data_IF_617580342240
#
_entry.id   IF_617580342240
#
_cell.length_a   1.000
_cell.length_b   1.000
_cell.length_c   1.000
_cell.angle_alpha   90.00
_cell.angle_beta   90.00
_cell.angle_gamma   90.00
#
_symmetry.space_group_name_H-M   'P 1'
#
loop_
_entity.id
_entity.type
_entity.pdbx_description
1 polymer ?
#
# COMPACT_ATOMS: atom_id res chain seq x y z
N UNK A 1 -37.53 10.94 4.84
CA UNK A 1 -35.86 11.75 4.05
C UNK A 1 -34.76 10.98 3.83
N UNK A 2 -34.18 11.57 2.39
CA UNK A 2 -33.03 11.01 2.26
C UNK A 2 -31.85 11.65 2.93
N UNK A 3 -30.84 10.71 3.67
CA UNK A 3 -30.18 11.04 4.35
C UNK A 3 -28.47 11.94 3.27
N UNK A 4 -27.78 12.22 4.27
CA UNK A 4 -26.64 13.09 4.14
C UNK A 4 -25.94 12.24 3.32
N UNK A 5 -25.43 11.06 3.10
CA UNK A 5 -24.57 10.26 2.36
C UNK A 5 -24.52 9.81 0.89
N UNK A 6 -24.14 10.65 0.20
CA UNK A 6 -24.32 10.46 -1.55
C UNK A 6 -23.99 9.08 -1.95
N UNK A 7 -23.12 8.45 -1.39
CA UNK A 7 -22.50 6.82 -1.84
C UNK A 7 -22.88 6.10 -0.69
N UNK A 8 -22.83 4.88 -1.35
CA UNK A 8 -22.62 3.43 -0.33
C UNK A 8 -21.97 2.75 -1.68
N UNK A 9 -20.75 1.50 -0.62
CA UNK A 9 -20.53 0.07 -1.60
C UNK A 9 -20.72 -0.94 -0.69
N UNK A 10 -20.92 -1.71 -1.48
CA UNK A 10 -21.61 -3.53 -1.50
C UNK A 10 -19.99 -3.96 -2.17
N UNK A 11 -19.08 -4.62 -1.09
CA UNK A 11 -18.30 -5.40 -1.49
C UNK A 11 -19.41 -6.79 -1.43
N UNK A 12 -18.70 -7.91 -2.84
CA UNK A 12 -19.07 -9.07 -3.02
C UNK A 12 -18.41 -10.39 -3.25
N UNK A 13 -17.81 -11.00 -2.34
CA UNK A 13 -17.05 -12.41 -2.84
C UNK A 13 -18.05 -13.35 -2.97
N UNK A 14 -19.09 -13.34 -3.94
CA UNK A 14 -19.61 -14.62 -4.02
C UNK A 14 -19.23 -15.30 -5.31
N UNK A 15 -19.02 -16.46 -5.08
CA UNK A 15 -18.26 -17.61 -6.03
C UNK A 15 -16.71 -17.21 -6.48
N UNK A 16 -16.44 -17.50 -7.86
CA UNK A 16 -15.32 -16.64 -8.18
C UNK A 16 -15.42 -16.32 -9.37
N UNK A 17 -14.39 -15.70 -9.64
CA UNK A 17 -14.58 -15.10 -11.20
C UNK A 17 -14.32 -15.85 -12.36
N UNK A 18 -14.72 -16.21 -13.35
CA UNK A 18 -14.91 -17.09 -13.94
C UNK A 18 -13.68 -16.86 -15.18
N UNK A 19 -13.20 -15.82 -15.01
CA UNK A 19 -11.81 -15.61 -15.92
C UNK A 19 -10.99 -15.77 -14.74
N UNK A 20 -10.22 -15.12 -13.77
CA UNK A 20 -9.68 -15.26 -12.82
C UNK A 20 -8.29 -15.42 -13.25
N UNK A 21 -7.80 -15.06 -14.37
CA UNK A 21 -6.31 -14.59 -15.23
C UNK A 21 -5.45 -13.77 -14.96
N UNK A 22 -6.38 -12.53 -15.19
CA UNK A 22 -5.47 -11.30 -15.10
C UNK A 22 -4.35 -11.38 -14.36
N UNK A 23 -3.00 -10.59 -14.20
CA UNK A 23 -1.88 -10.35 -13.93
C UNK A 23 -1.58 -9.96 -12.48
N UNK A 24 -2.45 -8.75 -12.53
CA UNK A 24 -2.63 -7.89 -11.55
C UNK A 24 -3.44 -8.03 -10.26
N UNK A 25 -4.61 -8.59 -11.02
CA UNK A 25 -5.92 -8.89 -10.04
C UNK A 25 -6.00 -10.17 -8.80
N UNK A 26 -5.77 -9.83 -7.75
CA UNK A 26 -5.85 -11.11 -6.76
C UNK A 26 -6.68 -11.30 -6.19
N UNK A 27 -8.14 -10.45 -6.92
CA UNK A 27 -9.58 -10.98 -5.95
C UNK A 27 -10.01 -11.93 -7.16
N UNK A 28 -9.77 -12.28 -8.93
CA UNK A 28 -10.18 -13.22 -9.24
C UNK A 28 -9.53 -14.46 -9.04
N UNK A 29 -8.58 -14.51 -8.38
CA UNK A 29 -7.63 -16.00 -7.62
C UNK A 29 -8.30 -16.40 -6.49
N UNK A 30 -9.48 -15.88 -5.89
CA UNK A 30 -9.83 -16.30 -4.87
C UNK A 30 -11.50 -16.93 -5.04
N UNK A 31 -11.29 -17.69 -4.13
CA UNK A 31 -12.69 -17.83 -3.69
C UNK A 31 -13.72 -17.19 -2.74
N UNK A 32 -14.62 -16.96 -3.41
CA UNK A 32 -14.97 -15.99 -2.51
C UNK A 32 -16.13 -16.32 -1.49
N UNK A 33 -16.16 -16.32 -0.26
CA UNK A 33 -16.84 -16.57 1.02
C UNK A 33 -18.40 -16.15 1.30
N UNK A 34 -18.66 -15.22 0.43
CA UNK A 34 -20.14 -14.80 0.41
C UNK A 34 -21.18 -16.17 -0.07
N UNK A 35 -22.30 -16.09 0.42
CA UNK A 35 -23.77 -16.19 -0.04
C UNK A 35 -24.69 -15.93 -0.26
N UNK A 36 -25.44 -16.46 -1.20
CA UNK A 36 -26.65 -14.89 -1.58
C UNK A 36 -27.18 -14.64 -0.28
N UNK A 37 -27.63 -15.37 0.50
CA UNK A 37 -27.94 -14.26 1.78
C UNK A 37 -26.94 -13.53 2.52
N UNK A 38 -25.79 -13.73 2.64
CA UNK A 38 -24.98 -12.92 3.09
C UNK A 38 -24.66 -11.38 2.22
N UNK A 39 -24.99 -11.32 1.04
CA UNK A 39 -24.89 -10.80 -0.09
C UNK A 39 -26.17 -9.78 -0.06
N UNK A 40 -27.49 -10.28 0.31
CA UNK A 40 -28.44 -9.56 0.16
C UNK A 40 -28.78 -9.30 1.62
N UNK A 41 -27.92 -9.69 3.20
CA UNK A 41 -27.85 -8.84 3.72
C UNK A 41 -27.12 -7.38 3.97
N UNK A 42 -25.89 -7.77 3.66
CA UNK A 42 -24.55 -6.17 2.86
C UNK A 42 -25.86 -5.23 2.56
N UNK A 43 -26.08 -5.77 1.17
CA UNK A 43 -27.07 -4.62 0.40
C UNK A 43 -28.11 -3.92 1.35
N UNK A 44 -29.01 -4.64 1.90
CA UNK A 44 -29.87 -4.15 2.69
C UNK A 44 -29.55 -3.38 4.14
N UNK A 45 -28.33 -3.71 4.58
CA UNK A 45 -27.46 -2.78 5.43
C UNK A 45 -27.15 -1.34 4.70
N UNK A 46 -26.75 -1.59 3.73
CA UNK A 46 -26.28 -0.16 2.80
C UNK A 46 -27.22 0.69 2.60
N UNK A 47 -28.29 0.04 2.23
CA UNK A 47 -29.97 0.39 1.79
C UNK A 47 -30.01 1.65 3.01
N UNK A 48 -30.02 0.65 4.20
CA UNK A 48 -30.58 1.02 5.70
C UNK A 48 -29.73 2.95 5.82
N UNK A 49 -28.99 3.11 5.23
CA UNK A 49 -28.43 4.56 4.96
C UNK A 49 -29.29 5.81 4.13
N UNK A 50 -29.94 5.02 3.14
CA UNK A 50 -30.54 5.96 2.22
C UNK A 50 -30.06 6.25 0.96
N UNK A 51 -28.69 5.66 0.27
CA UNK A 51 -28.11 7.01 -0.42
C UNK A 51 -28.68 6.87 -1.78
N UNK A 52 -27.91 7.92 -2.20
CA UNK A 52 -28.00 7.84 -3.96
C UNK A 52 -27.08 7.53 -4.73
N UNK A 53 -26.39 7.03 -4.49
CA UNK A 53 -25.47 5.73 -5.69
C UNK A 53 -24.94 4.99 -4.38
N UNK A 54 -25.48 3.40 -5.00
CA UNK A 54 -25.22 2.56 -4.35
C UNK A 54 -23.89 1.41 -5.60
N UNK A 55 -23.24 1.30 -4.97
CA UNK A 55 -21.94 0.65 -5.51
C UNK A 55 -21.85 -0.47 -5.45
N UNK A 56 -21.81 -1.88 -6.42
CA UNK A 56 -21.97 -3.19 -5.86
C UNK A 56 -20.13 -3.96 -6.48
N UNK A 57 -19.22 -3.85 -5.83
CA UNK A 57 -18.12 -4.32 -6.20
C UNK A 57 -18.07 -5.73 -6.09
N UNK A 58 -17.89 -6.17 -7.19
CA UNK A 58 -17.74 -7.93 -7.31
C UNK A 58 -16.52 -8.84 -7.47
N UNK A 59 -16.18 -9.89 -6.79
CA UNK A 59 -14.87 -10.77 -7.26
C UNK A 59 -14.96 -11.00 -8.61
N UNK A 60 -15.94 -10.82 -9.27
CA UNK A 60 -15.70 -11.20 -10.38
C UNK A 60 -16.70 -10.55 -11.72
N UNK A 61 -18.11 -10.68 -11.50
CA UNK A 61 -19.07 -10.12 -12.88
C UNK A 61 -20.69 -10.28 -12.51
N UNK A 62 -21.77 -9.43 -12.32
CA UNK A 62 -22.52 -9.07 -11.71
C UNK A 62 -23.45 -10.40 -12.56
N UNK A 63 -23.24 -9.99 -13.83
CA UNK A 63 -23.82 -10.48 -14.88
C UNK A 63 -23.41 -12.07 -15.38
N UNK A 64 -22.57 -12.67 -14.77
CA UNK A 64 -22.63 -13.46 -14.44
C UNK A 64 -23.15 -15.05 -13.90
N UNK A 65 -23.91 -15.95 -13.86
CA UNK A 65 -24.92 -16.71 -13.64
C UNK A 65 -24.15 -17.81 -12.47
N UNK A 66 -23.08 -18.15 -12.87
CA UNK A 66 -22.52 -18.67 -11.77
C UNK A 66 -22.25 -17.70 -10.56
N UNK A 67 -21.89 -16.83 -10.76
CA UNK A 67 -21.87 -15.89 -9.39
C UNK A 67 -23.51 -15.56 -8.95
N UNK A 68 -24.28 -15.05 -9.70
CA UNK A 68 -25.11 -14.01 -9.34
C UNK A 68 -26.17 -14.68 -10.41
N UNK A 69 -27.17 -15.77 -10.22
CA UNK A 69 -28.20 -15.88 -10.36
C UNK A 69 -29.24 -15.19 -11.35
N UNK A 70 -30.05 -16.07 -12.49
CA UNK A 70 -31.27 -14.66 -12.30
C UNK A 70 -32.15 -14.42 -11.21
N UNK A 71 -32.45 -15.31 -10.25
CA UNK A 71 -33.41 -14.70 -9.18
C UNK A 71 -32.67 -13.94 -8.48
N UNK A 72 -31.58 -13.56 -8.12
CA UNK A 72 -30.68 -12.67 -7.11
C UNK A 72 -30.13 -11.66 -8.13
N UNK A 73 -30.02 -11.48 -9.26
CA UNK A 73 -29.83 -10.39 -9.78
C UNK A 73 -31.43 -9.66 -10.04
N UNK A 74 -32.55 -10.41 -10.17
CA UNK A 74 -33.94 -10.10 -10.14
C UNK A 74 -34.11 -9.30 -8.90
N UNK A 75 -34.09 -10.02 -7.54
CA UNK A 75 -33.92 -9.02 -6.38
C UNK A 75 -33.00 -8.05 -6.41
N UNK A 76 -31.83 -8.05 -6.83
CA UNK A 76 -31.57 -6.98 -6.49
C UNK A 76 -31.76 -5.87 -7.12
N UNK A 77 -32.14 -5.76 -8.15
CA UNK A 77 -32.63 -4.76 -9.26
C UNK A 77 -34.11 -4.17 -8.65
N UNK A 78 -35.09 -5.22 -8.10
CA UNK A 78 -35.94 -4.70 -7.15
C UNK A 78 -35.70 -4.06 -6.04
N UNK A 79 -34.76 -4.74 -5.07
CA UNK A 79 -34.89 -4.56 -4.03
C UNK A 79 -34.11 -2.83 -3.67
N UNK A 80 -33.00 -2.29 -4.64
CA UNK A 80 -32.32 -1.06 -4.62
C UNK A 80 -33.32 -0.04 -4.92
N UNK A 81 -34.64 -0.29 -5.27
CA UNK A 81 -35.34 0.76 -6.00
C UNK A 81 -36.16 1.44 -4.91
N UNK A 82 -35.30 2.63 -4.53
CA UNK A 82 -35.79 3.17 -3.29
C UNK A 82 -36.10 4.33 -3.59
N UNK A 83 -36.89 5.25 -3.05
CA UNK A 83 -37.46 6.89 -3.43
C UNK A 83 -35.63 7.86 -3.57
N UNK A 84 -34.73 6.89 -2.63
CA UNK A 84 -33.62 7.92 -2.94
C UNK A 84 -32.04 7.74 -3.91
N UNK A 85 -32.57 6.53 -4.24
CA UNK A 85 -31.38 5.62 -5.06
C UNK A 85 -32.14 6.56 -6.73
N UNK A 86 -30.46 7.23 -6.92
CA UNK A 86 -30.57 7.81 -8.47
C UNK A 86 -29.47 6.68 -9.26
N UNK A 87 -29.07 6.05 -8.67
CA UNK A 87 -27.68 5.03 -9.13
C UNK A 87 -27.31 4.08 -9.03
N UNK A 88 -27.20 3.31 -9.49
CA UNK A 88 -26.99 1.45 -9.29
C UNK A 88 -25.76 1.72 -10.28
N UNK A 89 -24.42 1.18 -9.38
CA UNK A 89 -23.45 1.09 -10.09
C UNK A 89 -22.63 -0.72 -10.07
N UNK A 90 -22.45 -1.39 -11.26
CA UNK A 90 -22.24 -2.83 -10.77
C UNK A 90 -21.01 -2.71 -11.79
N UNK A 91 -20.05 -4.01 -11.92
CA UNK A 91 -19.15 -4.57 -12.75
C UNK A 91 -19.37 -5.78 -13.20
N UNK A 92 -19.31 -5.92 -14.48
CA UNK A 92 -18.85 -6.83 -15.28
C UNK A 92 -17.91 -7.02 -16.29
N UNK A 93 -17.59 -8.63 -16.98
CA UNK A 93 -17.04 -8.82 -17.88
C UNK A 93 -17.63 -8.42 -19.30
N UNK A 94 -17.34 -7.92 -20.06
CA UNK A 94 -17.89 -8.04 -21.87
C UNK A 94 -18.82 -9.60 -22.04
N UNK A 95 -18.22 -10.23 -21.64
CA UNK A 95 -19.01 -11.73 -22.06
C UNK A 95 -20.13 -12.03 -21.58
N UNK A 96 -20.24 -11.46 -20.12
CA UNK A 96 -21.80 -11.24 -19.71
C UNK A 96 -22.60 -10.21 -19.93
N UNK A 97 -22.59 -9.65 -20.44
CA UNK A 97 -23.28 -8.09 -20.82
C UNK A 97 -23.65 -8.51 -22.28
N UNK A 98 -25.34 -8.94 -22.05
CA UNK A 98 -26.41 -9.07 -22.77
C UNK A 98 -27.66 -8.70 -22.61
N UNK A 99 -28.57 -8.42 -23.48
CA UNK A 99 -30.12 -7.77 -23.54
C UNK A 99 -30.54 -8.35 -22.48
N UNK A 100 -30.69 -9.42 -22.48
CA UNK A 100 -31.35 -10.51 -21.52
C UNK A 100 -30.93 -10.34 -20.45
N UNK A 101 -29.87 -10.25 -19.46
CA UNK A 101 -29.30 -10.16 -18.65
C UNK A 101 -29.42 -8.90 -17.71
N UNK A 102 -29.22 -7.98 -18.77
CA UNK A 102 -29.67 -6.23 -18.28
C UNK A 102 -30.95 -6.03 -17.96
N UNK A 103 -31.77 -6.67 -18.68
CA UNK A 103 -33.07 -6.58 -18.46
C UNK A 103 -34.08 -5.98 -17.39
N UNK A 104 -33.76 -7.39 -16.19
CA UNK A 104 -34.32 -6.64 -14.93
C UNK A 104 -34.10 -5.44 -14.59
N UNK A 105 -32.59 -4.51 -14.84
CA UNK A 105 -32.33 -3.25 -14.24
C UNK A 105 -32.47 -2.09 -14.87
N UNK A 106 -33.02 -2.59 -16.49
CA UNK A 106 -33.47 -1.25 -17.27
C UNK A 106 -34.62 -0.49 -16.99
N UNK A 107 -35.39 0.29 -17.32
CA UNK A 107 -36.84 0.91 -16.91
C UNK A 107 -36.55 1.57 -15.34
N UNK A 108 -36.00 1.23 -14.58
CA UNK A 108 -36.37 1.33 -13.06
C UNK A 108 -35.89 2.93 -12.61
N UNK A 109 -36.59 3.42 -11.82
CA UNK A 109 -36.14 4.78 -11.08
C UNK A 109 -34.89 5.21 -11.02
N UNK A 110 -33.90 4.18 -10.39
CA UNK A 110 -32.40 4.55 -10.63
C UNK A 110 -32.10 4.30 -12.00
N UNK A 111 -30.80 5.56 -12.19
CA UNK A 111 -30.02 4.60 -13.50
C UNK A 111 -28.92 3.81 -13.33
N UNK A 112 -28.80 2.43 -14.16
CA UNK A 112 -27.92 1.51 -14.21
C UNK A 112 -26.40 2.24 -14.83
N UNK A 113 -25.60 1.89 -14.38
CA UNK A 113 -24.17 2.53 -14.31
C UNK A 113 -23.15 0.42 -14.45
N UNK A 114 -23.06 0.29 -15.79
CA UNK A 114 -22.04 -0.54 -15.69
C UNK A 114 -20.40 -0.27 -15.83
N UNK A 115 -19.69 -0.81 -15.20
CA UNK A 115 -18.39 -0.49 -15.19
C UNK A 115 -17.53 -1.72 -15.62
N UNK A 116 -16.85 -1.20 -16.53
CA UNK A 116 -16.33 -2.12 -17.88
C UNK A 116 -14.80 -2.19 -17.06
N UNK A 117 -13.68 -2.78 -17.18
CA UNK A 117 -12.51 -2.86 -17.07
C UNK A 117 -11.76 -2.75 -18.33
N UNK A 118 -11.04 -1.84 -19.10
CA UNK A 118 -10.56 -1.72 -20.83
C UNK A 118 -9.26 -2.36 -19.67
N UNK A 119 -8.96 -1.84 -18.87
CA UNK A 119 -7.83 -1.53 -18.72
C UNK A 119 -6.26 -0.80 -19.38
N UNK A 120 -6.05 -1.62 -20.42
CA UNK A 120 -5.40 -0.50 -21.23
C UNK A 120 -6.22 -0.81 -23.38
N UNK A 121 -6.20 -0.08 -24.03
CA UNK A 121 -6.33 0.18 -25.15
C UNK A 121 -5.88 -0.74 -26.58
N UNK A 122 -5.14 -2.04 -26.04
CA UNK A 122 -3.89 -2.90 -26.72
C UNK A 122 -4.66 -3.97 -26.92
N UNK A 123 -5.01 -4.85 -27.56
CA UNK A 123 -5.17 -6.20 -27.49
C UNK A 123 -3.63 -7.05 -27.08
N UNK A 124 -2.77 -6.83 -28.00
CA UNK A 124 -1.58 -7.19 -27.42
C UNK A 124 -1.02 -7.19 -25.62
N UNK A 125 -1.09 -6.21 -25.30
CA UNK A 125 -1.18 -5.69 -23.61
C UNK A 125 -1.86 -6.14 -23.19
N UNK A 126 -3.50 -6.05 -23.58
CA UNK A 126 -4.43 -7.11 -22.66
C UNK A 126 -4.01 -8.61 -22.25
N UNK A 127 -3.29 -9.36 -23.66
CA UNK A 127 -2.76 -10.42 -23.71
C UNK A 127 -1.45 -10.74 -22.63
N UNK A 128 -1.09 -9.59 -23.05
CA UNK A 128 0.24 -9.87 -21.34
C UNK A 128 -0.65 -9.24 -20.00
N UNK A 129 -1.60 -9.19 -19.77
CA UNK A 129 -2.56 -8.76 -18.54
C UNK A 129 -2.57 -9.97 -18.63
N UNK A 130 -2.77 -10.63 -19.06
CA UNK A 130 -3.70 -11.87 -18.81
C UNK A 130 -5.14 -11.44 -18.63
N UNK A 131 -5.70 -11.02 -20.09
CA UNK A 131 -7.38 -9.69 -19.75
C UNK A 131 -8.28 -10.59 -21.23
N UNK A 132 -6.99 -10.58 -22.30
CA UNK A 132 -7.51 -11.14 -23.09
C UNK A 132 -7.82 -12.93 -23.70
N UNK A 133 -8.50 -13.74 -23.93
CA UNK A 133 -9.43 -12.95 -25.01
C UNK A 133 -11.08 -11.76 -23.92
N UNK A 134 -11.34 -12.10 -22.62
CA UNK A 134 -11.97 -11.88 -22.13
C UNK A 134 -12.14 -10.41 -21.63
N UNK A 135 -11.46 -9.53 -22.42
CA UNK A 135 -11.48 -8.27 -23.13
C UNK A 135 -10.82 -8.16 -24.34
N UNK A 136 -11.26 -7.94 -24.88
CA UNK A 136 -10.31 -7.01 -26.40
C UNK A 136 -11.25 -5.81 -26.75
N UNK A 137 -10.39 -4.70 -27.39
CA UNK A 137 -10.87 -3.42 -27.32
C UNK A 137 -11.73 -3.32 -28.21
N UNK A 138 -12.19 -4.26 -29.06
CA UNK A 138 -13.49 -4.32 -29.69
C UNK A 138 -14.68 -4.80 -29.00
N UNK A 139 -14.40 -5.90 -28.12
CA UNK A 139 -15.32 -5.65 -27.13
C UNK A 139 -16.00 -5.06 -26.50
N UNK A 140 -14.67 -4.34 -25.83
CA UNK A 140 -15.52 -2.92 -25.33
C UNK A 140 -15.70 -1.96 -25.78
N UNK A 141 -15.77 -1.45 -27.26
CA UNK A 141 -16.58 -0.75 -27.84
C UNK A 141 -17.75 -0.93 -28.06
N UNK A 142 -18.00 -2.42 -28.76
CA UNK A 142 -19.49 -3.14 -28.92
C UNK A 142 -20.28 -3.01 -27.26
N UNK A 143 -19.88 -3.64 -26.34
CA UNK A 143 -20.43 -3.67 -25.36
C UNK A 143 -20.79 -2.01 -24.44
N UNK A 144 -19.82 -1.14 -24.29
CA UNK A 144 -20.05 0.22 -24.26
C UNK A 144 -21.14 0.64 -25.41
N UNK A 145 -20.78 0.50 -26.73
CA UNK A 145 -22.02 0.80 -27.44
C UNK A 145 -23.42 0.20 -27.23
N UNK A 146 -23.45 -0.88 -26.71
CA UNK A 146 -25.00 -1.77 -26.61
C UNK A 146 -25.37 -1.24 -24.77
N UNK A 147 -24.64 -1.23 -24.20
CA UNK A 147 -24.86 -0.46 -22.89
C UNK A 147 -25.55 1.26 -22.83
N UNK A 148 -24.93 2.09 -23.49
CA UNK A 148 -25.42 3.25 -23.66
C UNK A 148 -27.29 2.88 -25.18
N UNK A 149 -26.64 1.95 -25.94
CA UNK A 149 -28.18 1.79 -26.43
C UNK A 149 -29.17 1.25 -25.74
N UNK A 150 -29.05 0.64 -24.83
CA UNK A 150 -30.20 0.25 -23.82
C UNK A 150 -30.41 1.29 -22.72
N UNK A 151 -29.78 2.67 -22.95
CA UNK A 151 -30.12 3.87 -21.88
C UNK A 151 -29.05 3.45 -20.75
N UNK A 152 -28.25 2.84 -20.56
CA UNK A 152 -27.50 2.33 -19.21
C UNK A 152 -26.29 3.45 -19.43
N UNK A 153 -25.56 3.60 -17.93
CA UNK A 153 -24.20 4.62 -18.66
C UNK A 153 -23.06 3.63 -18.14
N UNK A 154 -21.96 4.08 -19.00
CA UNK A 154 -20.56 3.20 -18.92
C UNK A 154 -19.77 3.87 -18.05
N UNK A 155 -18.77 3.07 -17.13
CA UNK A 155 -17.68 3.70 -16.42
C UNK A 155 -16.77 2.80 -16.94
N UNK A 156 -15.36 2.92 -17.01
CA UNK A 156 -14.61 2.60 -17.60
C UNK A 156 -13.30 2.64 -16.39
N UNK A 157 -12.75 1.33 -15.81
CA UNK A 157 -11.25 1.35 -15.52
C UNK A 157 -10.59 1.18 -16.33
N UNK A 158 -9.40 2.24 -16.16
CA UNK A 158 -7.81 1.93 -17.03
C UNK A 158 -6.65 1.96 -16.34
N UNK A 159 -5.62 1.14 -16.49
CA UNK A 159 -4.45 1.04 -15.76
C UNK A 159 -3.00 2.13 -15.86
N UNK A 160 -2.72 2.87 -15.20
CA UNK A 160 -1.54 3.35 -15.41
C UNK A 160 -0.47 2.51 -14.64
N UNK A 161 0.47 2.82 -14.78
CA UNK A 161 1.92 1.74 -15.06
C UNK A 161 0.96 0.16 -14.92
N UNK A 162 0.75 -0.42 -15.92
CA UNK A 162 0.49 -1.56 -16.33
C UNK A 162 1.71 -2.38 -16.83
N UNK A 163 2.37 -3.30 -16.28
CA UNK A 163 3.31 -4.23 -16.77
C UNK A 163 4.04 -4.12 -17.86
N UNK A 164 3.66 -3.45 -19.20
CA UNK A 164 4.00 -3.38 -19.99
C UNK A 164 4.83 -2.55 -21.17
N UNK A 165 5.28 -2.29 -21.93
CA UNK A 165 6.49 -1.16 -22.58
C UNK A 165 6.06 -0.23 -22.69
N UNK A 166 6.47 1.27 -22.84
CA UNK A 166 5.51 2.29 -23.66
C UNK A 166 4.41 2.83 -22.84
N UNK A 167 3.56 2.03 -21.63
CA UNK A 167 2.73 2.55 -21.03
C UNK A 167 2.36 3.55 -21.04
N UNK A 168 3.26 4.91 -20.55
CA UNK A 168 2.84 6.13 -20.66
C UNK A 168 1.62 6.84 -22.07
N UNK A 169 2.55 6.47 -22.95
CA UNK A 169 1.63 6.89 -24.28
C UNK A 169 0.62 5.83 -24.29
N UNK A 170 0.15 4.38 -24.07
CA UNK A 170 -1.11 3.67 -24.44
C UNK A 170 -1.67 4.45 -22.83
N UNK A 171 -1.53 4.38 -21.92
CA UNK A 171 -2.15 5.18 -20.77
C UNK A 171 -3.00 7.00 -21.54
N UNK A 172 -2.51 7.40 -22.54
CA UNK A 172 -3.05 8.64 -23.30
C UNK A 172 -4.04 8.26 -24.58
N UNK A 173 -3.65 6.97 -24.96
CA UNK A 173 -4.52 5.72 -26.38
C UNK A 173 -6.01 5.76 -25.39
N UNK A 174 -5.56 4.58 -24.43
CA UNK A 174 -6.45 4.58 -23.96
C UNK A 174 -7.75 5.45 -22.94
N UNK A 175 -6.94 6.21 -22.22
CA UNK A 175 -7.91 7.21 -21.84
C UNK A 175 -9.02 7.67 -22.99
N UNK A 176 -8.23 8.39 -24.06
CA UNK A 176 -8.84 8.91 -24.92
C UNK A 176 -9.80 7.98 -25.62
N UNK A 177 -9.89 6.76 -25.72
CA UNK A 177 -10.67 5.63 -26.28
C UNK A 177 -11.71 5.44 -25.01
N UNK A 178 -11.46 5.77 -23.77
CA UNK A 178 -12.62 5.40 -22.93
C UNK A 178 -13.74 6.84 -22.75
N UNK A 179 -12.73 7.69 -22.99
CA UNK A 179 -13.62 9.01 -23.24
C UNK A 179 -14.79 8.72 -23.91
N UNK A 180 -14.51 8.87 -25.08
CA UNK A 180 -15.42 8.51 -26.38
C UNK A 180 -16.64 7.33 -26.20
N UNK A 181 -16.40 6.60 -25.14
CA UNK A 181 -17.47 5.34 -25.25
C UNK A 181 -17.88 5.38 -23.54
N UNK A 182 -17.49 6.08 -22.48
CA UNK A 182 -18.15 6.35 -21.40
C UNK A 182 -18.38 7.03 -20.62
N UNK A 183 -19.40 7.48 -19.70
CA UNK A 183 -20.04 8.95 -19.01
C UNK A 183 -19.16 9.09 -17.91
N UNK A 184 -18.14 8.00 -17.23
CA UNK A 184 -17.24 8.18 -16.48
C UNK A 184 -15.84 7.42 -16.57
N UNK A 185 -14.78 7.66 -16.51
CA UNK A 185 -13.56 6.89 -16.37
C UNK A 185 -12.58 6.86 -15.05
N UNK A 186 -12.47 6.05 -14.96
CA UNK A 186 -10.91 6.10 -13.64
C UNK A 186 -9.95 5.57 -13.97
N UNK A 187 -8.93 6.32 -13.59
CA UNK A 187 -7.64 5.90 -13.77
C UNK A 187 -6.87 5.47 -12.76
N UNK A 188 -6.59 3.96 -12.79
CA UNK A 188 -6.18 3.53 -11.46
C UNK A 188 -4.59 2.88 -11.21
N UNK A 189 -4.13 3.48 -10.08
CA UNK A 189 -2.66 3.60 -10.24
C UNK A 189 -2.78 1.81 -9.75
N UNK A 190 -1.75 1.09 -11.16
CA UNK A 190 -1.74 -0.39 -10.83
C UNK A 190 -1.21 -0.98 -9.23
N UNK A 191 -1.36 -1.58 -9.50
CA UNK A 191 -1.34 -1.74 -7.83
C UNK A 191 -1.11 -3.53 -7.41
N UNK A 192 -0.13 -3.77 -6.79
CA UNK A 192 0.46 -5.26 -6.80
C UNK A 192 -0.33 -5.93 -5.55
N UNK A 193 -1.08 -6.81 -5.89
CA UNK A 193 -2.27 -7.21 -4.79
C UNK A 193 -1.21 -8.82 -4.37
N UNK A 194 -1.50 -8.90 -3.67
CA UNK A 194 -0.10 -10.02 -3.06
C UNK A 194 -0.51 -11.65 -3.48
N UNK A 195 -1.60 -12.15 -4.06
CA UNK A 195 -1.15 -13.17 -4.38
C UNK A 195 -1.95 -13.12 -6.57
N UNK A 196 -1.41 -11.72 -7.23
CA UNK A 196 -1.21 -11.96 -8.13
C UNK A 196 -0.15 -12.19 -8.67
N UNK A 197 -0.20 -12.71 -9.57
CA UNK A 197 1.88 -12.49 -10.56
C UNK A 197 2.18 -11.25 -10.78
N UNK A 198 1.61 -10.28 -10.32
CA UNK A 198 2.47 -8.98 -10.37
C UNK A 198 3.31 -8.34 -9.41
N UNK A 199 2.79 -9.37 -8.22
CA UNK A 199 3.62 -9.18 -7.02
C UNK A 199 4.49 -9.91 -6.80
N UNK A 200 4.63 -10.74 -7.56
CA UNK A 200 6.22 -11.80 -8.11
C UNK A 200 6.69 -10.97 -8.63
N UNK A 201 6.01 -10.03 -9.81
CA UNK A 201 7.29 -9.41 -10.70
C UNK A 201 7.91 -8.03 -9.49
N UNK A 202 6.95 -7.75 -8.95
CA UNK A 202 7.27 -6.85 -7.75
C UNK A 202 8.77 -7.72 -7.32
N UNK A 203 8.66 -8.52 -6.96
CA UNK A 203 9.85 -9.09 -6.16
C UNK A 203 10.92 -9.08 -7.01
N UNK A 204 10.38 -9.90 -8.30
CA UNK A 204 12.04 -9.74 -9.57
C UNK A 204 12.42 -8.88 -9.63
N UNK A 205 11.76 -7.22 -9.62
CA UNK A 205 12.40 -6.41 -9.77
C UNK A 205 11.35 -5.96 -11.17
N UNK A 206 11.08 -7.12 -12.06
CA UNK A 206 10.67 -6.64 -13.84
C UNK A 206 9.20 -5.79 -13.56
N UNK A 207 8.73 -5.25 -12.89
CA UNK A 207 7.57 -4.41 -12.20
C UNK A 207 7.65 -3.46 -10.79
N UNK A 208 7.50 -2.27 -10.67
CA UNK A 208 7.20 -1.61 -9.71
C UNK A 208 6.55 -0.76 -9.53
N UNK A 209 5.70 -0.68 -8.27
CA UNK A 209 4.20 0.61 -8.49
C UNK A 209 4.63 1.84 -8.46
N UNK A 210 4.22 2.23 -9.19
CA UNK A 210 4.40 3.89 -9.38
C UNK A 210 4.19 4.59 -7.95
N UNK A 211 5.17 5.33 -7.60
CA UNK A 211 5.10 6.32 -6.52
C UNK A 211 3.99 7.39 -6.93
N UNK A 212 3.16 8.11 -5.79
CA UNK A 212 1.95 8.88 -5.97
C UNK A 212 2.21 10.03 -6.96
N UNK A 213 3.63 10.62 -6.55
CA UNK A 213 3.55 12.06 -7.50
C UNK A 213 4.46 11.62 -9.24
N UNK A 214 4.72 10.22 -9.25
CA UNK A 214 4.91 9.94 -10.40
C UNK A 214 4.02 9.33 -10.95
N UNK A 215 3.19 9.19 -10.22
CA UNK A 215 1.16 8.93 -10.81
C UNK A 215 0.70 10.05 -10.87
N UNK A 216 0.66 11.19 -10.53
CA UNK A 216 0.09 12.35 -10.44
C UNK A 216 0.53 13.29 -11.66
N UNK A 217 1.73 13.16 -11.78
CA UNK A 217 2.58 13.56 -12.99
C UNK A 217 1.80 12.75 -14.49
N UNK A 218 1.04 11.90 -14.04
CA UNK A 218 1.40 10.20 -15.28
C UNK A 218 -0.42 10.98 -15.70
N UNK A 219 -0.87 11.66 -14.34
CA UNK A 219 -2.24 11.17 -15.07
C UNK A 219 -2.58 13.07 -15.07
N UNK A 220 -2.04 14.19 -14.56
CA UNK A 220 -2.12 15.31 -14.83
C UNK A 220 -2.79 15.99 -16.02
N UNK A 221 -2.31 15.42 -16.88
CA UNK A 221 -3.33 16.01 -18.11
C UNK A 221 -5.08 15.46 -18.39
N UNK A 222 -5.76 14.85 -17.52
CA UNK A 222 -6.98 14.45 -17.49
C UNK A 222 -7.63 14.74 -16.05
N UNK A 223 -6.90 15.26 -14.79
CA UNK A 223 -7.10 15.59 -13.29
C UNK A 223 -8.51 16.71 -13.02
N UNK A 224 -8.29 17.39 -14.20
CA UNK A 224 -9.43 18.78 -14.64
C UNK A 224 -10.74 18.17 -15.18
N UNK A 225 -10.67 16.77 -16.02
CA UNK A 225 -11.81 16.04 -16.90
C UNK A 225 -12.92 15.74 -15.71
N UNK A 226 -14.49 16.87 -16.03
CA UNK A 226 -15.00 16.32 -14.82
C UNK A 226 -15.70 14.79 -14.85
N UNK A 227 -15.63 13.74 -15.91
CA UNK A 227 -16.01 12.59 -16.01
C UNK A 227 -14.30 11.39 -15.85
N UNK A 228 -13.49 12.25 -15.34
CA UNK A 228 -12.27 11.66 -14.98
C UNK A 228 -12.30 11.02 -13.45
N UNK A 229 -12.27 10.31 -12.79
CA UNK A 229 -11.46 10.12 -11.23
C UNK A 229 -10.05 9.16 -11.31
N UNK A 230 -9.12 10.32 -10.67
CA UNK A 230 -7.88 9.44 -10.29
C UNK A 230 -8.11 8.56 -9.15
N UNK A 231 -7.91 7.46 -9.13
CA UNK A 231 -8.15 6.32 -8.11
C UNK A 231 -6.31 6.46 -7.55
N UNK A 232 -6.72 7.23 -6.18
CA UNK A 232 -4.92 7.12 -5.05
C UNK A 232 -5.51 6.00 -3.88
N UNK A 233 -6.31 5.45 -3.90
CA UNK A 233 -7.04 4.52 -2.56
C UNK A 233 -5.82 3.37 -2.58
N UNK A 234 -5.23 2.73 -3.74
CA UNK A 234 -4.69 1.84 -4.11
C UNK A 234 -3.23 2.48 -3.17
N UNK A 235 -3.03 3.60 -2.70
CA UNK A 235 -1.69 3.99 -2.25
C UNK A 235 -1.50 3.59 -0.44
N UNK A 236 -2.67 3.18 0.19
CA UNK A 236 -2.74 2.58 0.82
C UNK A 236 -2.74 1.28 1.77
N UNK A 237 -1.74 0.63 1.20
CA UNK A 237 -1.28 -1.38 1.24
C UNK A 237 0.21 -0.83 2.40
N UNK A 238 0.08 -2.37 2.49
CA UNK A 238 1.48 -2.59 3.15
C UNK A 238 1.95 -4.06 2.48
N UNK A 239 3.27 -4.51 1.86
CA UNK A 239 3.15 -5.86 1.36
C UNK A 239 3.27 -6.89 2.01
N UNK A 240 2.83 -7.47 1.25
CA UNK A 240 2.32 -8.80 2.37
C UNK A 240 2.45 -9.83 1.54
N UNK A 241 3.65 -10.74 1.70
CA UNK A 241 4.15 -11.90 1.21
C UNK A 241 3.20 -13.33 1.59
N UNK A 242 2.81 -13.73 0.51
CA UNK A 242 1.42 -15.07 0.50
C UNK A 242 2.38 -16.24 1.29
N UNK A 243 1.91 -16.99 2.18
CA UNK A 243 2.54 -18.08 2.78
C UNK A 243 3.30 -18.99 2.01
N UNK A 244 2.67 -19.42 0.46
CA UNK A 244 3.80 -19.92 -0.21
C UNK A 244 4.78 -19.41 -0.74
N UNK A 245 5.32 -18.28 -0.33
CA UNK A 245 6.53 -17.15 -0.77
C UNK A 245 7.34 -17.21 -0.12
N UNK A 246 6.91 -17.60 1.50
CA UNK A 246 7.49 -17.00 2.82
C UNK A 246 8.97 -18.60 2.88
N UNK A 247 9.78 -18.09 3.34
CA UNK A 247 11.25 -18.19 2.84
C UNK A 247 11.98 -18.18 4.52
N UNK A 248 12.66 -19.10 4.92
CA UNK A 248 13.70 -18.29 5.80
C UNK A 248 15.02 -17.67 5.51
N UNK A 249 15.20 -16.54 5.72
CA UNK A 249 16.31 -15.76 5.28
C UNK A 249 17.01 -16.21 6.11
N UNK A 250 18.86 -17.05 5.57
CA UNK A 250 19.32 -17.40 6.96
C UNK A 250 21.06 -17.20 6.39
N UNK A 251 22.07 -16.68 6.93
CA UNK A 251 23.49 -16.61 6.71
C UNK A 251 23.65 -15.34 6.49
N UNK A 252 25.23 -15.08 6.59
CA UNK A 252 25.90 -13.83 6.39
C UNK A 252 26.18 -13.90 4.92
N UNK A 253 25.70 -13.84 4.17
CA UNK A 253 25.70 -14.03 2.63
C UNK A 253 25.16 -12.96 1.71
N UNK A 254 25.99 -12.41 0.51
CA UNK A 254 25.14 -11.46 -0.59
C UNK A 254 23.82 -11.96 -0.96
N UNK A 255 23.30 -13.09 -1.12
CA UNK A 255 22.22 -13.52 -1.30
C UNK A 255 20.82 -13.26 -0.09
N UNK A 256 21.63 -13.31 1.23
CA UNK A 256 20.65 -12.94 2.18
C UNK A 256 20.28 -11.44 2.37
N UNK A 257 22.01 -10.73 2.21
CA UNK A 257 21.61 -9.61 2.52
C UNK A 257 21.06 -9.16 1.40
N UNK A 258 21.20 -8.86 0.21
CA UNK A 258 20.16 -8.53 -0.93
C UNK A 258 18.92 -9.04 -1.61
N UNK A 259 18.45 -9.91 -0.50
CA UNK A 259 16.70 -10.27 -0.58
C UNK A 259 15.96 -9.95 -1.28
N UNK A 260 15.45 -10.40 -2.05
CA UNK A 260 14.70 -9.34 -3.34
C UNK A 260 13.28 -9.06 -2.03
N UNK A 261 12.76 -9.75 -1.21
CA UNK A 261 12.12 -9.53 0.06
C UNK A 261 12.11 -7.89 0.63
N UNK A 262 13.53 -7.65 1.29
CA UNK A 262 13.67 -6.54 1.72
C UNK A 262 13.92 -5.74 0.78
N UNK A 263 13.84 -5.62 -0.83
CA UNK A 263 13.88 -4.23 -1.30
C UNK A 263 12.54 -4.01 -1.47
N UNK A 264 11.55 -5.29 -1.61
CA UNK A 264 10.27 -4.59 -1.55
C UNK A 264 10.04 -3.73 -0.38
N UNK A 265 10.24 -4.08 1.02
CA UNK A 265 9.76 -3.07 1.63
C UNK A 265 10.38 -1.96 1.97
N UNK A 266 11.81 -2.07 1.17
CA UNK A 266 12.22 -0.61 1.49
C UNK A 266 11.79 0.43 0.19
N UNK A 267 11.47 -0.12 -1.02
CA UNK A 267 10.79 0.46 -1.94
C UNK A 267 9.53 1.05 -1.41
N UNK A 268 8.70 0.21 -0.66
CA UNK A 268 7.02 0.82 0.13
C UNK A 268 7.27 1.65 1.13
N UNK A 269 8.70 1.61 2.03
CA UNK A 269 9.16 2.48 2.86
C UNK A 269 9.42 3.91 2.07
N UNK A 270 9.58 3.98 1.36
CA UNK A 270 10.44 4.92 0.67
C UNK A 270 9.07 5.57 -0.37
N UNK A 271 8.26 4.66 -0.86
CA UNK A 271 7.81 5.14 -2.20
C UNK A 271 6.21 5.63 -1.61
N UNK A 272 5.31 4.94 -0.82
CA UNK A 272 3.99 4.73 0.16
C UNK A 272 3.99 5.03 1.29
N UNK A 273 5.15 4.80 2.26
CA UNK A 273 5.16 4.47 3.69
C UNK A 273 4.87 6.43 3.83
N UNK A 274 3.63 6.67 5.19
CA UNK A 274 3.82 7.67 5.70
C UNK A 274 4.06 7.62 7.56
N UNK A 275 5.51 8.15 8.07
CA UNK A 275 5.70 8.06 9.30
C UNK A 275 3.93 8.70 10.35
N UNK A 276 4.49 8.16 11.41
CA UNK A 276 3.56 8.35 12.65
C UNK A 276 3.61 9.40 12.55
N UNK A 277 2.17 10.75 12.40
CA UNK A 277 2.47 11.93 12.63
C UNK A 277 2.84 12.48 14.19
N UNK A 278 2.60 12.11 15.04
CA UNK A 278 3.11 12.06 16.43
C UNK A 278 4.24 11.91 16.58
N UNK A 279 5.33 11.50 15.86
CA UNK A 279 6.48 10.92 15.89
C UNK A 279 7.61 11.76 15.55
N UNK A 280 8.13 12.88 15.94
CA UNK A 280 9.11 14.41 15.59
C UNK A 280 10.26 13.79 15.89
N UNK A 281 10.85 13.03 16.87
CA UNK A 281 12.12 12.63 16.59
C UNK A 281 12.31 11.08 16.09
N UNK A 282 13.36 10.91 15.32
CA UNK A 282 13.79 9.49 14.34
C UNK A 282 14.70 9.10 15.76
N UNK A 283 14.73 7.86 15.98
CA UNK A 283 16.08 7.22 16.70
C UNK A 283 16.24 5.76 15.93
N UNK A 284 17.40 5.69 15.66
CA UNK A 284 17.95 4.45 15.02
C UNK A 284 18.27 3.28 16.06
N UNK A 285 17.96 2.32 16.15
CA UNK A 285 18.17 1.21 17.32
C UNK A 285 18.33 -0.34 16.58
N UNK A 286 19.61 -0.98 17.43
CA UNK A 286 19.73 -2.43 16.28
C UNK A 286 18.71 -2.97 16.30
N UNK A 287 19.11 -3.95 15.55
CA UNK A 287 18.41 -5.17 15.23
C UNK A 287 18.49 -6.36 16.68
N UNK A 288 17.84 -6.98 16.85
CA UNK A 288 18.04 -7.73 17.95
C UNK A 288 17.54 -9.50 17.30
N UNK A 289 18.37 -10.38 18.24
CA UNK A 289 17.92 -11.80 17.99
C UNK A 289 17.06 -11.86 17.92
N UNK A 290 15.82 -11.65 19.32
CA UNK A 290 14.76 -12.41 19.48
C UNK A 290 14.01 -11.34 18.38
N UNK A 291 12.87 -11.64 17.34
CA UNK A 291 11.88 -11.14 16.93
C UNK A 291 10.48 -11.70 16.86
N UNK A 292 9.41 -10.25 16.63
CA UNK A 292 9.91 -9.25 16.23
C UNK A 292 10.59 -7.94 17.38
N UNK A 293 11.26 -7.23 17.33
CA UNK A 293 12.55 -7.02 18.13
C UNK A 293 11.99 -6.38 19.24
N UNK A 294 10.28 -5.80 19.71
CA UNK A 294 9.90 -5.10 20.61
C UNK A 294 9.46 -6.19 21.79
N UNK A 295 9.83 -7.47 21.58
CA UNK A 295 10.13 -8.72 22.67
C UNK A 295 11.20 -8.96 23.23
N UNK A 296 12.26 -8.53 22.14
CA UNK A 296 14.20 -8.65 23.00
C UNK A 296 13.86 -7.62 24.28
N UNK A 297 15.22 -8.25 25.44
CA UNK A 297 15.69 -7.61 26.33
C UNK A 297 16.22 -5.82 25.98
N UNK A 298 17.18 -6.14 24.68
CA UNK A 298 17.49 -4.63 24.25
C UNK A 298 16.33 -3.70 24.01
N UNK A 299 15.44 -3.98 23.25
CA UNK A 299 14.35 -3.14 22.44
C UNK A 299 13.09 -2.70 24.37
N UNK A 300 13.00 -3.71 24.86
CA UNK A 300 12.30 -3.12 26.72
C UNK A 300 13.28 -2.47 26.87
N UNK A 301 14.71 -2.58 26.96
CA UNK A 301 14.85 -1.82 27.78
C UNK A 301 15.27 -0.05 27.53
N UNK A 302 15.54 0.14 26.35
CA UNK A 302 15.03 1.11 25.02
C UNK A 302 13.79 1.62 25.23
N UNK A 303 12.71 1.01 25.09
CA UNK A 303 11.62 1.33 25.85
C UNK A 303 11.58 1.87 26.60
N UNK A 304 12.28 1.25 28.19
CA UNK A 304 11.80 1.68 29.03
C UNK A 304 12.10 2.97 29.72
N UNK A 305 13.54 3.59 28.75
CA UNK A 305 14.35 5.12 29.35
C UNK A 305 13.50 5.43 28.49
N UNK A 306 12.95 5.55 27.19
CA UNK A 306 11.89 6.46 26.45
C UNK A 306 10.66 6.35 27.20
N UNK A 307 10.16 5.88 28.18
CA UNK A 307 8.74 6.13 29.15
C UNK A 307 9.38 6.85 30.17
N UNK A 308 10.87 6.53 30.81
CA UNK A 308 11.23 7.12 32.06
C UNK A 308 11.28 8.43 31.24
N UNK A 309 12.20 8.41 30.36
CA UNK A 309 12.29 10.45 29.98
C UNK A 309 10.48 10.60 29.55
N UNK A 310 9.74 10.29 29.28
CA UNK A 310 8.27 10.52 28.98
C UNK A 310 8.22 10.91 27.17
N UNK A 311 9.22 10.18 26.21
CA UNK A 311 9.14 11.00 25.06
C UNK A 311 8.76 9.51 23.95
N UNK A 312 8.52 8.50 24.64
CA UNK A 312 7.84 7.33 23.71
C UNK A 312 7.14 7.77 22.34
N UNK A 313 6.04 8.53 22.89
CA UNK A 313 4.86 9.16 21.99
C UNK A 313 5.27 10.00 21.05
N UNK A 314 6.81 10.86 20.90
CA UNK A 314 7.46 12.00 20.19
C UNK A 314 8.83 10.82 19.22
N UNK A 315 9.56 9.66 19.85
CA UNK A 315 10.32 8.71 19.69
C UNK A 315 9.80 7.87 18.28
N UNK A 316 10.30 8.27 17.15
CA UNK A 316 10.34 7.15 16.43
C UNK A 316 11.25 5.93 16.37
N UNK A 317 11.21 4.83 16.71
CA UNK A 317 11.84 3.66 17.03
C UNK A 317 11.68 2.95 15.26
N UNK A 318 13.12 2.81 14.79
CA UNK A 318 13.34 2.54 13.44
C UNK A 318 14.91 1.33 13.34
N UNK A 319 14.79 0.75 13.14
CA UNK A 319 15.61 -0.58 12.85
C UNK A 319 16.59 -0.33 12.35
N UNK A 320 17.95 -0.83 12.18
CA UNK A 320 18.90 -0.49 11.38
C UNK A 320 19.48 -1.95 11.08
N UNK A 321 19.49 -2.71 10.14
CA UNK A 321 20.04 -4.42 10.61
C UNK A 321 20.08 -4.42 8.87
N UNK A 322 20.61 -6.19 8.56
CA UNK A 322 20.74 -6.39 7.18
C UNK A 322 19.69 -6.30 6.04
N UNK A 323 18.26 -6.46 6.91
CA UNK A 323 17.04 -5.69 5.69
C UNK A 323 16.97 -4.89 6.03
N UNK A 324 17.85 -3.86 6.32
CA UNK A 324 17.65 -1.84 6.20
C UNK A 324 17.27 -1.51 7.28
N UNK A 325 16.33 -0.55 6.63
CA UNK A 325 15.57 0.12 7.68
C UNK A 325 14.57 -0.56 7.97
N UNK A 326 13.94 -0.18 9.21
CA UNK A 326 12.48 -0.90 10.08
C UNK A 326 11.49 -0.35 11.08
N UNK A 327 11.13 0.38 10.63
CA UNK A 327 10.21 1.07 11.25
C UNK A 327 9.22 0.08 12.50
N UNK A 328 9.19 0.48 13.66
CA UNK A 328 9.13 -0.41 14.80
C UNK A 328 7.17 -0.97 14.52
N UNK A 329 6.65 -0.33 13.91
CA UNK A 329 4.99 -1.02 13.48
C UNK A 329 5.13 -1.69 12.43
N UNK A 330 6.21 -2.40 11.99
CA UNK A 330 6.36 -3.28 10.66
C UNK A 330 7.40 -4.79 11.33
N UNK A 331 8.13 -4.56 12.40
CA UNK A 331 8.96 -5.56 12.51
C UNK A 331 8.57 -6.57 13.17
N UNK A 332 7.81 -6.96 13.06
CA UNK A 332 6.23 -8.10 13.21
C UNK A 332 6.40 -8.66 11.72
N UNK A 333 6.36 -8.01 11.02
CA UNK A 333 6.11 -8.51 9.55
C UNK A 333 7.08 -8.96 8.70
N UNK A 334 6.62 -9.89 8.09
CA UNK A 334 7.52 -10.99 7.21
C UNK A 334 8.43 -9.76 5.72
N UNK A 335 9.36 -10.04 5.62
CA UNK A 335 10.28 -11.27 6.30
C UNK A 335 11.45 -10.82 7.59
N UNK A 336 10.93 -9.58 7.93
CA UNK A 336 11.58 -8.53 9.33
C UNK A 336 11.62 -9.51 10.65
N UNK A 337 10.33 -10.52 10.66
CA UNK A 337 9.99 -11.48 11.91
C UNK A 337 10.86 -12.81 11.72
N UNK A 338 11.57 -13.03 10.71
CA UNK A 338 11.75 -14.32 10.36
C UNK A 338 13.16 -14.57 9.41
N UNK A 339 13.97 -13.73 9.79
CA UNK A 339 15.35 -13.85 9.26
C UNK A 339 16.57 -13.78 10.64
N UNK A 340 17.29 -14.63 9.48
CA UNK A 340 18.73 -14.95 10.96
C UNK A 340 19.95 -14.78 10.36
N UNK A 341 20.78 -13.59 10.74
CA UNK A 341 21.71 -12.72 10.21
C UNK A 341 22.73 -13.30 11.64
N UNK A 342 23.93 -14.18 11.49
CA UNK A 342 24.63 -14.60 12.42
C UNK A 342 25.90 -13.20 12.38
N UNK A 343 26.08 -12.75 12.74
CA UNK A 343 27.25 -11.39 13.24
C UNK A 343 28.68 -12.30 13.13
N UNK A 344 28.70 -13.43 13.34
CA UNK A 344 30.31 -14.01 13.51
C UNK A 344 30.49 -14.52 12.38
N UNK A 345 29.66 -14.75 11.45
CA UNK A 345 30.15 -15.24 10.59
C UNK A 345 30.23 -14.33 8.63
N UNK A 346 30.42 -13.09 9.22
CA UNK A 346 30.71 -11.85 8.66
C UNK A 346 32.32 -12.13 7.97
N UNK A 347 32.65 -11.87 7.09
CA UNK A 347 33.79 -11.38 6.21
C UNK A 347 34.14 -10.27 6.01
N UNK A 348 34.76 -9.27 5.86
CA UNK A 348 35.48 -8.29 5.49
C UNK A 348 34.42 -8.31 4.18
N UNK A 349 34.48 -8.70 2.96
CA UNK A 349 33.51 -8.22 1.96
C UNK A 349 32.55 -8.55 2.45
N UNK A 350 31.77 -9.27 2.94
CA UNK A 350 29.87 -8.63 3.45
C UNK A 350 29.89 -8.18 4.62
N UNK A 351 31.21 -7.18 5.63
CA UNK A 351 30.84 -6.18 6.08
C UNK A 351 30.96 -4.87 4.96
N UNK A 352 31.76 -4.88 4.10
CA UNK A 352 31.58 -3.85 3.45
C UNK A 352 30.35 -3.65 2.49
N UNK A 353 29.77 -4.69 1.82
CA UNK A 353 28.66 -5.19 1.00
C UNK A 353 27.41 -4.34 2.00
N UNK A 354 27.47 -5.10 3.37
CA UNK A 354 26.56 -4.51 4.28
C UNK A 354 26.51 -3.53 4.58
N UNK A 355 27.47 -2.82 4.99
CA UNK A 355 27.71 -1.17 5.23
C UNK A 355 27.05 -0.19 3.48
N UNK A 356 27.63 -0.75 2.48
CA UNK A 356 27.18 0.18 1.36
C UNK A 356 25.69 0.16 1.03
N UNK A 357 25.16 -1.90 1.47
CA UNK A 357 23.27 -1.45 0.93
C UNK A 357 22.77 -0.83 2.22
N UNK A 358 22.77 -0.90 3.00
CA UNK A 358 22.36 -0.52 4.33
C UNK A 358 22.44 1.18 4.24
N UNK A 359 23.61 1.82 4.42
CA UNK A 359 24.02 3.04 3.81
C UNK A 359 22.75 4.06 2.65
N UNK A 360 22.18 3.14 1.62
CA UNK A 360 21.73 3.38 0.65
C UNK A 360 20.51 3.08 1.00
N UNK A 361 19.92 2.03 1.47
CA UNK A 361 18.45 2.01 2.39
C UNK A 361 18.28 2.87 3.42
N UNK A 362 19.38 3.60 4.54
CA UNK A 362 19.12 4.40 5.08
C UNK A 362 18.72 6.02 4.63
N UNK A 363 19.77 6.00 3.29
CA UNK A 363 19.85 7.33 2.59
C UNK A 363 18.74 7.44 1.62
N UNK A 364 17.97 6.35 1.33
CA UNK A 364 16.32 6.83 0.47
C UNK A 364 15.35 7.02 1.41
N UNK A 365 15.17 5.88 2.85
CA UNK A 365 14.64 6.54 3.87
C UNK A 365 14.88 8.10 4.32
N UNK A 366 16.09 8.72 4.71
CA UNK A 366 16.06 9.62 5.09
C UNK A 366 15.90 11.10 4.09
N UNK A 367 16.00 10.97 2.99
CA UNK A 367 16.09 11.99 1.63
C UNK A 367 14.30 11.66 1.48
N UNK A 368 13.61 10.77 1.94
CA UNK A 368 12.13 10.89 1.62
C UNK A 368 11.52 11.78 3.13
N UNK A 369 11.72 10.80 4.10
CA UNK A 369 10.82 11.65 5.53
C UNK A 369 11.69 12.23 6.70
N UNK A 370 12.97 13.00 5.84
CA UNK A 370 13.87 14.26 6.40
C UNK A 370 12.87 15.14 7.17
N UNK A 371 11.82 15.84 6.35
CA UNK A 371 10.87 16.60 6.34
C UNK A 371 9.66 16.33 7.70
N UNK A 372 9.71 15.26 8.23
CA UNK A 372 9.09 15.04 9.17
C UNK A 372 9.35 15.20 10.51
N UNK A 373 11.27 14.74 10.50
CA UNK A 373 11.71 14.45 11.66
C UNK A 373 12.16 15.64 12.18
N UNK A 374 12.31 16.18 13.21
CA UNK A 374 13.09 17.45 13.67
C UNK A 374 14.38 17.08 13.78
N UNK A 375 14.92 15.45 14.73
CA UNK A 375 16.24 15.46 14.77
C UNK A 375 16.46 14.35 14.35
N UNK A 376 16.98 13.61 14.26
CA UNK A 376 17.71 11.95 14.16
C UNK A 376 18.86 11.62 15.12
N UNK A 377 18.61 10.93 15.81
CA UNK A 377 19.27 10.16 16.81
C UNK A 377 19.82 8.80 16.08
N UNK A 378 20.81 8.39 16.97
CA UNK A 378 21.76 7.30 16.45
C UNK A 378 22.51 6.58 17.93
N UNK A 379 21.58 5.04 18.07
CA UNK A 379 21.59 4.77 19.21
C UNK A 379 22.25 3.07 18.91
N UNK A 380 23.48 3.16 18.33
CA UNK A 380 23.89 1.67 17.60
C UNK A 380 25.39 2.16 18.02
N UNK A 381 25.54 0.25 18.23
CA UNK A 381 27.23 0.22 18.37
C UNK A 381 28.35 1.03 17.72
N UNK A 382 29.07 1.81 18.74
CA UNK A 382 29.92 2.92 17.29
C UNK A 382 30.92 2.05 16.40
N UNK A 383 31.61 0.94 16.53
CA UNK A 383 32.00 -0.33 15.88
C UNK A 383 31.61 -0.96 14.53
N UNK A 384 29.87 -1.07 14.79
CA UNK A 384 29.18 -1.63 13.68
C UNK A 384 28.78 -1.08 12.42
N UNK A 385 29.06 -2.09 11.40
CA UNK A 385 28.52 -1.90 9.94
C UNK A 385 27.02 -0.43 10.22
N UNK A 386 26.27 -1.08 10.59
CA UNK A 386 25.33 -0.38 10.98
C UNK A 386 25.57 1.36 11.36
N UNK A 387 26.28 1.34 12.43
CA UNK A 387 26.50 2.81 12.49
C UNK A 387 27.43 3.89 11.44
N UNK A 388 28.04 2.94 10.98
CA UNK A 388 29.12 3.50 10.00
C UNK A 388 28.30 3.82 8.87
N UNK A 389 27.36 2.87 8.36
CA UNK A 389 26.43 3.18 7.30
C UNK A 389 25.18 4.65 7.60
N UNK A 390 24.80 4.36 8.45
CA UNK A 390 23.81 5.57 9.27
C UNK A 390 24.82 7.07 9.04
N UNK A 391 26.04 7.07 9.57
CA UNK A 391 26.51 8.14 9.62
C UNK A 391 27.04 8.70 8.50
N UNK A 392 27.53 7.57 7.44
CA UNK A 392 28.15 8.06 5.59
C UNK A 392 26.67 8.65 5.44
N UNK A 393 25.29 7.75 5.50
CA UNK A 393 24.25 8.55 4.73
C UNK A 393 23.55 9.60 5.72
N UNK A 394 24.06 10.18 6.57
CA UNK A 394 23.63 11.26 7.28
C UNK A 394 24.61 12.21 6.51
N UNK A 395 26.21 11.89 6.32
CA UNK A 395 26.91 12.88 6.07
C UNK A 395 26.49 13.71 4.01
N UNK A 396 26.32 12.48 3.89
CA UNK A 396 25.66 12.68 2.50
C UNK A 396 24.91 13.51 2.23
N UNK A 397 23.90 13.47 2.89
CA UNK A 397 22.51 14.21 3.18
C UNK A 397 22.65 15.47 3.97
N UNK A 398 23.75 15.61 4.40
CA UNK A 398 23.83 17.12 5.29
C UNK A 398 23.03 16.98 6.31
N UNK A 399 22.34 16.11 6.69
CA UNK A 399 21.71 15.77 8.01
C UNK A 399 22.47 15.59 9.31
N UNK A 400 22.04 16.37 10.45
CA UNK A 400 22.83 16.54 11.87
C UNK A 400 22.10 15.03 12.44
N UNK A 401 23.47 13.94 11.95
CA UNK A 401 22.67 12.72 13.25
C UNK A 401 23.40 12.72 14.31
N UNK A 402 22.48 12.60 15.64
CA UNK A 402 23.34 12.36 17.03
C UNK A 402 23.52 11.37 17.77
N UNK A 403 24.72 11.16 17.73
CA UNK A 403 24.93 9.49 18.13
C UNK A 403 25.08 9.52 19.83
N UNK A 404 23.48 8.99 20.68
CA UNK A 404 23.59 8.65 21.04
C UNK A 404 23.78 7.74 22.48
N UNK A 405 25.22 6.97 21.60
CA UNK A 405 26.19 6.04 22.76
C UNK A 405 27.69 6.28 22.94
N UNK A 406 28.12 7.03 23.45
CA UNK A 406 29.24 7.45 23.73
C UNK A 406 30.35 6.60 24.69
N UNK A 407 29.59 6.10 25.60
CA UNK A 407 30.53 5.22 26.52
C UNK A 407 30.49 4.03 26.18
N UNK A 408 31.38 3.94 25.22
CA UNK A 408 31.28 2.32 24.36
C UNK A 408 33.29 1.47 24.56
N UNK A 409 33.63 1.57 26.26
CA UNK A 409 34.49 0.73 26.78
C UNK A 409 34.28 -0.84 26.38
N UNK A 410 35.68 -1.25 26.62
CA UNK A 410 35.02 -2.68 26.99
C UNK A 410 34.18 -3.45 28.29
N UNK A 411 34.05 -2.97 29.20
CA UNK A 411 32.72 -3.11 30.06
C UNK A 411 31.70 -3.38 29.29
N UNK A 412 31.21 -2.27 28.62
CA UNK A 412 30.15 -2.07 27.69
C UNK A 412 29.88 -3.12 27.03
N UNK A 413 31.36 -3.22 26.16
CA UNK A 413 31.51 -3.95 25.17
C UNK A 413 30.99 -5.92 25.35
N UNK A 414 31.78 -5.88 26.81
CA UNK A 414 31.60 -7.43 27.24
C UNK A 414 30.72 -8.47 27.79
N UNK A 415 29.51 -7.04 27.86
CA UNK A 415 28.41 -7.26 28.35
C UNK A 415 27.48 -7.32 27.19
N UNK A 416 26.15 -8.73 27.56
CA UNK A 416 25.56 -8.89 26.11
C UNK A 416 23.94 -8.86 26.62
N UNK A 417 23.48 -8.11 26.04
CA UNK A 417 23.50 -7.29 24.93
C UNK A 417 24.39 -5.93 24.47
N UNK A 418 25.62 -5.31 24.62
CA UNK A 418 26.10 -3.61 24.90
C UNK A 418 25.70 -2.81 24.86
N UNK A 419 24.12 -2.38 24.16
CA UNK A 419 23.38 -1.65 23.64
C UNK A 419 22.42 -1.69 25.34
N UNK A 420 22.05 -2.66 25.97
CA UNK A 420 21.53 -2.78 27.53
C UNK A 420 22.14 -2.89 28.88
N UNK A 421 23.72 -2.40 28.58
CA UNK A 421 24.23 -2.16 29.73
C UNK A 421 24.18 -1.09 30.34
N UNK A 422 24.27 -0.46 31.72
CA UNK A 422 23.57 0.89 32.54
C UNK A 422 24.07 2.08 31.89
N UNK A 423 25.59 1.83 31.34
CA UNK A 423 26.26 3.14 30.85
C UNK A 423 25.54 3.91 29.69
N UNK A 424 25.59 2.83 29.10
CA UNK A 424 24.90 3.04 27.86
C UNK A 424 23.37 3.26 27.61
N UNK A 425 22.75 2.55 28.47
CA UNK A 425 21.29 3.10 28.72
C UNK A 425 21.19 4.35 29.21
N UNK A 426 22.15 5.29 29.96
CA UNK A 426 22.45 6.12 30.68
C UNK A 426 22.90 7.25 29.15
N UNK A 427 23.73 7.34 28.60
CA UNK A 427 24.01 7.72 27.29
C UNK A 427 22.68 8.42 26.30
N UNK A 428 21.77 7.58 26.23
CA UNK A 428 20.48 7.30 25.73
C UNK A 428 19.98 8.47 26.44
N UNK A 429 19.40 7.99 27.92
CA UNK A 429 19.25 9.24 28.70
C UNK A 429 19.56 10.39 28.50
N UNK A 430 20.44 10.69 28.88
CA UNK A 430 21.09 12.27 28.35
C UNK A 430 20.77 12.52 27.17
N UNK A 431 20.57 11.99 26.13
CA UNK A 431 20.29 12.02 24.90
C UNK A 431 19.00 12.46 24.91
N UNK A 432 18.31 11.89 24.91
CA UNK A 432 16.64 12.08 24.76
C UNK A 432 16.23 13.15 26.11
N UNK A 433 16.74 13.79 27.03
CA UNK A 433 16.53 14.66 27.53
C UNK A 433 16.87 15.85 27.47
N UNK A 434 17.85 16.00 26.20
CA UNK A 434 18.46 17.05 25.39
C UNK A 434 17.24 17.39 24.25
N UNK A 435 16.29 16.48 24.11
CA UNK A 435 14.91 17.19 23.49
C UNK A 435 14.09 17.89 24.00
N UNK A 436 14.55 17.58 25.64
CA UNK A 436 13.24 18.44 26.03
C UNK A 436 13.64 19.50 26.38
N UNK A 437 14.51 19.88 26.77
CA UNK A 437 15.44 21.35 26.82
C UNK A 437 15.28 22.14 25.51
N UNK A 438 15.19 21.62 24.30
CA UNK A 438 15.31 22.29 22.86
C UNK A 438 13.42 22.41 22.53
N UNK A 439 12.54 21.67 23.34
CA UNK A 439 11.12 21.98 22.96
C UNK A 439 10.90 23.49 23.71
N UNK A 440 11.25 23.48 24.89
CA UNK A 440 10.54 24.82 25.99
C UNK A 440 11.13 26.12 24.95
N UNK A 441 11.60 26.18 24.17
CA UNK A 441 12.15 27.95 23.51
C UNK A 441 11.59 28.08 22.22
N UNK A 442 10.33 27.47 22.02
CA UNK A 442 9.88 28.31 21.16
C UNK A 442 8.29 29.18 21.89
N UNK A 443 8.25 30.30 21.65
CA UNK A 443 7.07 31.48 22.04
C UNK A 443 5.95 30.52 21.62
N UNK A 444 4.75 29.93 22.27
CA UNK A 444 3.49 29.93 22.36
C UNK A 444 3.34 30.82 21.43
N UNK A 445 2.50 31.00 20.23
CA UNK A 445 1.81 31.45 19.45
C UNK A 445 1.01 32.43 20.17
N UNK A 446 0.48 33.49 20.20
CA UNK A 446 -1.02 33.90 20.84
C UNK A 446 -2.34 33.36 20.18
N UNK A 447 -3.10 33.05 21.15
CA UNK A 447 -4.36 31.80 20.88
C UNK A 447 -5.39 32.94 20.53
N UNK A 448 -5.90 32.69 19.08
CA UNK A 448 -6.78 33.71 18.50
C UNK A 448 -7.76 33.52 19.15
N UNK A 449 -8.35 34.41 19.71
CA UNK A 449 -9.25 34.81 20.62
C UNK A 449 -10.49 34.44 20.00
N UNK A 450 -11.43 33.19 19.90
CA UNK A 450 -12.75 33.25 19.04
C UNK A 450 -13.75 34.74 19.47
N UNK A 451 -13.54 35.17 18.40
CA UNK A 451 -15.19 36.05 18.30
C UNK A 451 -16.00 35.46 17.87
N UNK A 452 -17.52 35.35 18.07
CA UNK A 452 -18.55 35.02 17.55
C UNK A 452 -18.71 34.59 16.31
#
# INVERSE_FOLDING_TARGET
MCWTTKEKAVVSELGKCSWGACVFCGWGKKVGKDTPESFMEKVNKALASNPKRLKIYTSGSLFDDSQYPPWLRLWLAERVETPCLEELQVESLPDFITYERLQPFLRRRYALVVSLGLEVADDEALKKLGKYPAMSVSKYISKATLLKGVGAKVRTYVLANPPVENWRELLKKTVELALRYSDEVVIINTYPHSDSPLFKMWVEGKWKPLPPEEFYEAVEEWIHDPRVQVDSSNFAFKPKFPKWMRKRIVGATKEALLHPYYEVWQQFLTNFYKPPQKKKFLLFVPCSYKKPYYKSKTWKSIRRVLREVGVLRKVHMVAVSSPGVVPEEFADEYPFNAYDWPEWEETEEIKELYTKVTKERVKRYLEKHKDHYEKVLVYLKPDSESFKAVMEACAELGINCVPCLKRYDEEVKSFKPPVAHPKALEDLRECLESLKKSSEGLPRSPTTTRAL
#
